data_IF_529109130470
#
_entry.id   IF_529109130470
#
_cell.length_a   1.000
_cell.length_b   1.000
_cell.length_c   1.000
_cell.angle_alpha   90.00
_cell.angle_beta   90.00
_cell.angle_gamma   90.00
#
_symmetry.space_group_name_H-M   'P 1'
#
loop_
_entity.id
_entity.type
_entity.pdbx_description
1 polymer ?
#
# COMPACT_ATOMS: atom_id res chain seq x y z
N UNK A 1 24.93 55.54 32.07
CA UNK A 1 24.78 54.07 33.08
C UNK A 1 23.88 52.99 32.90
N UNK A 2 22.41 54.07 32.20
CA UNK A 2 21.35 52.99 31.96
C UNK A 2 21.58 52.03 30.27
N UNK A 3 22.09 52.80 29.05
CA UNK A 3 22.50 52.45 28.11
C UNK A 3 23.74 51.50 27.71
N UNK A 4 24.66 51.29 28.52
CA UNK A 4 25.77 50.80 28.40
C UNK A 4 25.91 49.14 28.56
N UNK A 5 24.62 48.86 29.63
CA UNK A 5 24.40 47.70 29.39
C UNK A 5 23.33 46.92 28.17
N UNK A 6 22.59 47.75 28.18
CA UNK A 6 21.87 47.70 26.72
C UNK A 6 22.85 47.08 25.48
N UNK A 7 23.80 48.03 25.02
CA UNK A 7 24.57 47.58 24.11
C UNK A 7 25.38 46.42 24.39
N UNK A 8 25.42 46.22 25.30
CA UNK A 8 26.32 45.00 25.38
C UNK A 8 25.65 43.61 25.65
N UNK A 9 23.68 43.77 25.75
CA UNK A 9 23.26 42.68 26.03
C UNK A 9 23.02 42.66 24.62
N UNK A 10 22.84 43.42 23.61
CA UNK A 10 22.50 43.46 21.77
C UNK A 10 23.56 42.55 21.46
N UNK A 11 24.73 42.83 22.04
CA UNK A 11 25.92 41.90 21.02
C UNK A 11 25.67 40.82 21.12
N UNK A 12 25.34 40.35 22.95
CA UNK A 12 25.57 38.92 23.56
C UNK A 12 24.12 38.30 22.55
N UNK A 13 23.15 38.89 22.43
CA UNK A 13 21.52 38.01 21.65
C UNK A 13 22.15 37.77 20.22
N UNK A 14 23.05 38.91 19.34
CA UNK A 14 23.25 38.79 18.27
C UNK A 14 24.59 37.62 17.70
N UNK A 15 25.22 37.42 19.18
CA UNK A 15 26.34 36.34 18.56
C UNK A 15 25.40 35.62 19.20
N UNK A 16 24.91 35.05 20.11
CA UNK A 16 23.62 33.74 19.90
C UNK A 16 23.07 33.55 18.75
N UNK A 17 22.40 34.73 18.04
CA UNK A 17 21.51 34.51 16.43
C UNK A 17 22.17 33.96 15.84
N UNK A 18 23.24 34.39 15.50
CA UNK A 18 24.59 34.35 14.21
C UNK A 18 25.50 32.49 14.80
N UNK A 19 25.60 32.14 15.95
CA UNK A 19 25.91 31.27 16.20
C UNK A 19 24.88 29.86 15.94
N UNK A 20 23.28 30.65 16.25
CA UNK A 20 22.04 29.73 15.66
C UNK A 20 22.07 30.00 14.80
N UNK A 21 22.08 30.35 13.70
CA UNK A 21 22.14 30.48 11.97
C UNK A 21 22.85 29.95 11.56
N UNK A 22 24.25 29.51 11.81
CA UNK A 22 25.26 29.07 11.70
C UNK A 22 25.02 27.70 11.32
N UNK A 23 24.53 26.91 13.02
CA UNK A 23 24.25 26.21 13.61
C UNK A 23 22.97 25.03 12.32
N UNK A 24 21.81 25.98 11.91
CA UNK A 24 20.50 25.79 11.48
C UNK A 24 21.50 25.57 9.89
N UNK A 25 22.32 26.49 9.37
CA UNK A 25 22.60 26.30 7.69
C UNK A 25 23.76 24.97 7.78
N UNK A 26 24.32 24.34 8.80
CA UNK A 26 25.10 23.51 8.53
C UNK A 26 23.71 22.57 8.72
N UNK A 27 23.11 22.21 9.67
CA UNK A 27 22.32 21.62 10.03
C UNK A 27 21.29 20.71 9.05
N UNK A 28 20.93 22.06 7.85
CA UNK A 28 19.97 21.81 7.00
C UNK A 28 20.54 21.29 5.39
N UNK A 29 22.06 21.85 5.84
CA UNK A 29 22.84 21.54 4.58
C UNK A 29 22.32 20.02 3.92
N UNK A 30 23.16 19.28 4.33
CA UNK A 30 22.56 17.95 4.02
C UNK A 30 21.11 18.15 2.96
N UNK A 31 20.08 17.88 3.96
CA UNK A 31 18.88 17.96 3.13
C UNK A 31 18.72 18.61 1.72
N UNK A 32 19.69 20.02 2.51
CA UNK A 32 19.25 21.13 0.89
C UNK A 32 19.83 20.59 0.09
N UNK A 33 21.13 19.94 -0.36
CA UNK A 33 21.36 19.37 -1.06
C UNK A 33 21.11 18.11 -1.87
N UNK A 34 20.44 17.51 -1.01
CA UNK A 34 19.36 16.45 -1.32
C UNK A 34 18.38 16.95 -2.07
N UNK A 35 17.85 18.38 -2.14
CA UNK A 35 16.70 18.66 -2.43
C UNK A 35 16.81 19.35 -3.08
N UNK A 36 18.07 20.09 -3.69
CA UNK A 36 18.06 20.78 -4.95
C UNK A 36 18.18 20.12 -6.57
N UNK A 37 18.22 18.86 -6.34
CA UNK A 37 17.20 18.43 -7.74
C UNK A 37 15.92 18.32 -7.92
N UNK A 38 15.33 18.58 -6.95
CA UNK A 38 13.65 18.03 -6.83
C UNK A 38 13.60 19.62 -7.07
N UNK A 39 12.92 19.35 -8.26
CA UNK A 39 12.33 21.16 -8.88
C UNK A 39 10.78 20.81 -8.38
N UNK A 40 9.59 19.61 -8.86
CA UNK A 40 8.98 19.58 -9.08
C UNK A 40 8.12 19.19 -7.55
N UNK A 41 7.39 20.76 -6.79
CA UNK A 41 6.44 20.65 -5.69
C UNK A 41 5.38 20.12 -5.87
N UNK A 42 4.51 20.30 -6.45
CA UNK A 42 2.64 20.59 -6.71
C UNK A 42 2.67 19.07 -7.89
N UNK A 43 1.56 18.73 -7.72
CA UNK A 43 0.57 18.13 -8.47
C UNK A 43 0.37 18.16 -9.60
N UNK A 44 0.93 17.35 -11.07
CA UNK A 44 0.55 17.51 -12.40
C UNK A 44 0.11 16.34 -13.37
N UNK A 45 -0.23 16.03 -13.87
CA UNK A 45 -1.15 14.94 -15.05
C UNK A 45 0.23 14.34 -15.06
N UNK A 46 1.56 14.95 -15.86
CA UNK A 46 2.75 14.86 -16.51
C UNK A 46 2.75 13.60 -15.60
N UNK A 47 3.76 12.10 -15.72
CA UNK A 47 4.48 11.45 -14.87
C UNK A 47 5.59 12.11 -14.51
N UNK A 48 6.34 11.61 -12.88
CA UNK A 48 7.26 12.01 -12.55
C UNK A 48 8.28 11.53 -12.93
N UNK A 49 9.70 12.44 -13.20
CA UNK A 49 10.77 12.38 -13.96
C UNK A 49 11.50 11.30 -13.32
N UNK A 50 12.03 10.33 -14.09
CA UNK A 50 12.84 8.83 -13.55
C UNK A 50 14.23 9.72 -12.47
N UNK A 51 14.59 10.73 -12.66
CA UNK A 51 15.59 11.51 -11.90
C UNK A 51 15.20 12.31 -10.51
N UNK A 52 14.19 13.15 -11.21
CA UNK A 52 13.28 13.27 -9.58
C UNK A 52 13.09 12.02 -8.89
N UNK A 53 12.22 11.13 -9.06
CA UNK A 53 11.93 9.95 -8.68
C UNK A 53 12.77 9.48 -7.40
N UNK A 54 14.33 9.55 -8.54
CA UNK A 54 15.62 8.86 -7.57
C UNK A 54 15.97 10.17 -6.94
N UNK A 55 15.63 10.95 -6.98
CA UNK A 55 15.95 12.13 -6.03
C UNK A 55 15.20 11.54 -4.70
N UNK A 56 14.23 11.62 -4.87
CA UNK A 56 13.23 11.60 -3.62
C UNK A 56 13.09 10.11 -3.00
N UNK A 57 13.46 9.57 -3.48
CA UNK A 57 14.12 8.49 -3.01
C UNK A 57 15.50 8.26 -2.03
N UNK A 58 16.38 8.69 -2.42
CA UNK A 58 17.74 9.36 -1.82
C UNK A 58 17.26 10.45 -0.64
N UNK A 59 16.07 11.17 -0.97
CA UNK A 59 15.71 12.01 0.44
C UNK A 59 15.41 11.55 1.52
N UNK A 60 14.32 10.16 1.21
CA UNK A 60 13.39 9.58 1.73
C UNK A 60 14.29 8.74 2.26
N UNK A 61 15.48 7.87 2.11
CA UNK A 61 16.35 6.80 2.64
C UNK A 61 17.51 7.31 3.61
N UNK A 62 17.98 8.72 2.96
CA UNK A 62 18.41 9.78 4.00
C UNK A 62 17.89 9.69 5.28
N UNK A 63 16.29 10.20 4.86
CA UNK A 63 15.58 10.81 6.56
C UNK A 63 15.53 9.31 7.28
N UNK A 64 14.81 8.52 6.81
CA UNK A 64 14.75 6.80 7.31
C UNK A 64 15.67 6.62 8.28
N UNK A 65 17.47 7.17 7.62
CA UNK A 65 18.68 6.92 8.31
C UNK A 65 19.08 7.64 9.69
N UNK A 66 18.05 8.89 9.72
CA UNK A 66 18.33 10.29 10.40
C UNK A 66 18.05 9.55 11.63
N UNK A 67 18.80 9.73 12.91
CA UNK A 67 17.95 9.18 14.65
C UNK A 67 16.93 9.78 14.96
N UNK A 68 15.85 9.08 15.20
CA UNK A 68 14.62 9.68 15.68
C UNK A 68 14.97 9.97 17.25
N UNK A 69 14.96 11.18 17.66
CA UNK A 69 15.19 11.81 18.56
C UNK A 69 15.96 12.83 18.98
N UNK A 70 16.80 13.14 17.68
CA UNK A 70 17.70 14.51 17.80
C UNK A 70 17.24 15.02 17.62
N UNK A 71 16.54 16.25 19.00
CA UNK A 71 16.78 17.37 19.23
C UNK A 71 17.02 18.59 19.21
N UNK A 72 17.43 19.09 17.76
CA UNK A 72 18.31 20.66 17.65
C UNK A 72 17.88 21.25 18.12
N UNK A 73 16.49 21.79 18.49
CA UNK A 73 15.84 23.17 18.45
C UNK A 73 14.35 22.80 19.09
N UNK A 74 14.06 23.29 20.86
CA UNK A 74 13.06 23.39 21.14
C UNK A 74 11.94 24.15 20.39
N UNK A 75 11.94 24.80 19.62
CA UNK A 75 11.38 25.48 18.79
C UNK A 75 11.40 25.60 17.21
N UNK A 76 11.88 24.61 16.89
CA UNK A 76 11.40 23.81 15.84
C UNK A 76 11.10 22.33 15.90
N UNK A 77 9.30 22.18 16.08
CA UNK A 77 8.81 20.80 15.67
C UNK A 77 9.31 19.92 15.38
N UNK A 78 9.77 18.81 15.54
CA UNK A 78 10.37 17.45 14.34
C UNK A 78 9.58 17.06 13.47
N UNK A 79 8.65 17.47 13.56
CA UNK A 79 7.79 17.47 11.76
C UNK A 79 8.62 17.94 10.66
N UNK A 80 9.62 18.72 10.14
CA UNK A 80 10.29 19.03 9.25
C UNK A 80 11.68 17.18 8.89
N UNK A 81 12.00 16.77 9.67
CA UNK A 81 13.05 15.67 9.70
C UNK A 81 12.45 14.50 9.68
N UNK A 82 11.35 14.31 10.13
CA UNK A 82 10.45 12.98 10.03
C UNK A 82 10.02 12.32 8.59
N UNK A 83 10.65 11.32 8.51
CA UNK A 83 10.53 10.50 7.27
C UNK A 83 9.19 10.77 6.60
N UNK A 84 8.06 10.60 8.01
CA UNK A 84 6.76 10.67 7.43
C UNK A 84 6.49 12.05 6.58
N UNK A 85 6.57 13.46 7.24
CA UNK A 85 6.69 14.62 5.95
C UNK A 85 6.72 14.55 5.18
N UNK A 86 8.43 13.98 4.82
CA UNK A 86 9.22 13.81 4.06
C UNK A 86 8.59 12.52 2.83
N UNK A 87 8.02 11.51 3.14
CA UNK A 87 6.70 11.33 2.37
C UNK A 87 5.92 12.21 1.81
N UNK A 88 4.65 12.39 2.79
CA UNK A 88 3.83 13.07 2.41
C UNK A 88 4.24 14.44 1.44
N UNK A 89 5.31 14.78 1.43
CA UNK A 89 5.45 16.02 0.39
C UNK A 89 5.96 15.37 -0.61
N UNK A 90 6.50 13.84 -0.80
CA UNK A 90 7.46 13.30 -1.69
C UNK A 90 5.56 12.78 -2.51
N UNK A 91 4.32 12.19 -1.64
CA UNK A 91 3.52 12.05 -2.57
C UNK A 91 2.45 12.97 -3.03
N UNK A 92 2.90 14.29 -2.69
CA UNK A 92 2.51 15.49 -3.74
C UNK A 92 2.75 15.49 -4.87
N UNK A 93 3.75 15.48 -5.78
CA UNK A 93 4.17 15.42 -7.08
C UNK A 93 4.89 13.92 -7.06
N UNK A 94 4.62 12.78 -6.56
CA UNK A 94 4.18 11.72 -6.55
C UNK A 94 3.45 11.10 -6.59
N UNK A 95 2.08 11.59 -6.64
CA UNK A 95 0.84 10.58 -6.39
C UNK A 95 0.22 9.70 -7.13
N UNK A 96 0.85 9.94 -8.44
CA UNK A 96 1.07 8.92 -9.71
C UNK A 96 1.59 8.09 -9.65
N UNK A 97 2.47 7.63 -8.95
CA UNK A 97 4.04 6.68 -8.63
C UNK A 97 3.18 5.55 -7.42
N UNK A 98 2.45 4.19 -7.77
CA UNK A 98 2.00 3.40 -7.56
C UNK A 98 3.32 3.09 -5.73
N UNK A 99 4.36 3.04 -6.53
CA UNK A 99 5.26 2.44 -5.38
C UNK A 99 6.18 3.00 -4.49
N UNK A 100 5.68 4.80 -4.52
CA UNK A 100 6.36 5.66 -3.55
C UNK A 100 4.73 5.32 -2.08
N UNK A 101 3.43 4.90 -2.72
CA UNK A 101 2.31 4.39 -1.63
C UNK A 101 2.55 3.40 -0.86
N UNK A 102 3.29 2.34 -1.33
CA UNK A 102 3.26 1.27 -1.09
C UNK A 102 4.59 1.02 -0.38
N UNK A 103 5.85 2.08 -0.79
CA UNK A 103 6.83 2.39 0.68
C UNK A 103 6.75 2.79 1.66
N UNK A 104 5.98 4.11 1.30
CA UNK A 104 5.21 4.55 2.67
C UNK A 104 4.69 3.48 3.62
N UNK A 105 3.76 3.17 3.39
CA UNK A 105 2.38 2.11 3.95
C UNK A 105 3.31 1.48 5.12
N UNK A 106 4.52 0.69 3.57
CA UNK A 106 5.52 -0.93 4.36
C UNK A 106 6.42 0.20 5.80
N UNK A 107 6.99 1.26 5.31
CA UNK A 107 7.37 2.29 6.69
C UNK A 107 6.97 2.70 7.85
N UNK A 108 5.58 2.98 7.69
CA UNK A 108 4.88 3.02 8.55
C UNK A 108 4.06 1.66 9.58
N UNK A 109 4.14 0.39 9.36
CA UNK A 109 3.97 -0.85 9.08
C UNK A 109 4.89 -1.04 10.03
N UNK A 110 6.38 -0.50 9.46
CA UNK A 110 7.74 -0.92 9.81
C UNK A 110 8.05 -0.17 11.51
N UNK A 111 7.02 0.76 11.85
CA UNK A 111 7.13 1.40 12.56
C UNK A 111 6.12 1.22 13.68
N UNK A 112 5.19 0.31 13.32
CA UNK A 112 3.79 -0.11 14.59
C UNK A 112 2.75 0.63 14.09
N UNK A 113 2.90 1.78 13.11
CA UNK A 113 1.80 3.46 12.78
C UNK A 113 0.59 2.61 12.29
N UNK A 114 0.07 1.25 12.50
CA UNK A 114 -0.84 0.18 10.77
C UNK A 114 -1.62 1.41 10.84
N UNK A 115 -2.71 1.66 11.23
CA UNK A 115 -3.60 3.03 11.45
C UNK A 115 -3.37 3.88 10.50
N UNK A 116 -1.65 4.43 10.30
CA UNK A 116 -1.64 5.33 9.45
C UNK A 116 -1.41 5.19 8.25
N UNK A 117 -0.42 3.60 8.26
CA UNK A 117 -0.32 2.94 6.81
C UNK A 117 -1.55 2.54 6.08
N UNK A 118 -2.93 2.20 7.35
CA UNK A 118 -4.34 1.94 6.33
C UNK A 118 -4.45 3.14 5.94
N UNK A 119 -4.37 4.57 6.75
CA UNK A 119 -4.95 5.76 6.23
C UNK A 119 -4.27 5.54 5.08
N UNK A 120 -2.88 5.71 4.56
CA UNK A 120 -2.14 5.48 3.16
C UNK A 120 -2.77 5.09 2.29
N UNK A 121 -3.01 3.56 2.54
CA UNK A 121 -3.84 2.94 1.64
C UNK A 121 -4.91 3.10 1.17
N UNK A 122 -6.04 3.44 2.03
CA UNK A 122 -7.28 4.14 2.30
C UNK A 122 -7.08 5.28 0.79
N UNK A 123 -5.89 6.25 0.95
CA UNK A 123 -6.17 7.25 -0.04
C UNK A 123 -5.09 6.63 -1.31
N UNK A 124 -4.60 6.15 -1.41
CA UNK A 124 -4.06 5.48 -2.56
C UNK A 124 -4.88 4.69 -3.51
N UNK A 125 -5.74 3.47 -2.69
CA UNK A 125 -6.59 2.81 -3.36
C UNK A 125 -8.14 3.55 -3.65
N UNK A 126 -8.37 4.48 -2.66
CA UNK A 126 -9.55 5.12 -3.25
C UNK A 126 -9.83 6.56 -4.12
N UNK A 127 -8.61 7.11 -4.19
CA UNK A 127 -7.98 8.10 -5.01
C UNK A 127 -7.49 7.88 -6.18
N UNK A 128 -6.04 7.80 -5.93
CA UNK A 128 -5.45 7.27 -7.14
C UNK A 128 -5.31 6.25 -7.78
N UNK A 129 -5.58 5.26 -7.31
CA UNK A 129 -5.58 3.70 -7.74
C UNK A 129 -6.67 2.90 -7.61
N UNK A 130 -7.90 3.62 -7.94
CA UNK A 130 -8.85 2.86 -7.71
C UNK A 130 -9.21 1.91 -8.48
N UNK A 131 -9.13 2.30 -9.76
CA UNK A 131 -9.64 1.28 -10.57
C UNK A 131 -7.94 0.21 -11.14
N UNK A 132 -6.89 0.39 -10.27
CA UNK A 132 -5.60 -0.35 -10.07
C UNK A 132 -5.47 -1.94 -9.53
N UNK A 133 -6.06 -2.77 -10.15
CA UNK A 133 -5.86 -4.34 -9.52
C UNK A 133 -4.49 -4.16 -8.73
N UNK A 134 -3.24 -3.99 -8.95
CA UNK A 134 -2.09 -4.37 -8.17
C UNK A 134 -1.93 -3.66 -6.92
N UNK A 135 -2.38 -2.18 -6.79
CA UNK A 135 -2.97 -1.47 -5.74
C UNK A 135 -4.12 -1.73 -4.70
N UNK A 136 -4.89 -2.15 -5.39
CA UNK A 136 -5.77 -2.83 -4.53
C UNK A 136 -6.26 -4.48 -3.52
N UNK A 137 -5.18 -5.14 -4.63
CA UNK A 137 -5.27 -6.32 -4.09
C UNK A 137 -4.13 -6.33 -3.15
N UNK A 138 -2.92 -5.26 -2.85
CA UNK A 138 -1.74 -4.78 -2.27
C UNK A 138 -2.75 -4.30 -0.48
N UNK A 139 -3.35 -3.54 -0.87
CA UNK A 139 -4.53 -3.16 -0.11
C UNK A 139 -4.84 -4.31 0.60
N UNK A 140 -6.12 -5.14 -0.16
CA UNK A 140 -6.59 -6.80 0.97
C UNK A 140 -5.53 -7.21 1.45
N UNK A 141 -4.50 -7.60 0.87
CA UNK A 141 -3.38 -8.07 1.72
C UNK A 141 -2.68 -7.86 3.04
N UNK A 142 -2.60 -5.94 2.99
CA UNK A 142 -2.82 -5.31 4.02
C UNK A 142 -3.73 -5.45 5.16
N UNK A 143 -4.80 -5.31 4.61
CA UNK A 143 -6.22 -5.35 5.62
C UNK A 143 -5.85 -6.84 6.35
N UNK A 144 -5.99 -7.87 5.61
CA UNK A 144 -5.92 -9.38 5.90
C UNK A 144 -4.97 -9.39 6.85
N UNK A 145 -3.64 -9.12 6.70
CA UNK A 145 -2.79 -9.35 7.46
C UNK A 145 -2.83 -8.82 9.12
N UNK A 146 -3.63 -7.36 8.80
CA UNK A 146 -3.95 -6.34 10.19
C UNK A 146 -5.74 -7.16 10.83
N UNK A 147 -5.95 -7.91 10.71
CA UNK A 147 -7.18 -9.07 10.86
C UNK A 147 -8.45 -8.09 10.34
N UNK A 148 -8.73 -7.32 9.40
CA UNK A 148 -9.42 -6.25 8.34
C UNK A 148 -10.24 -7.50 7.07
N UNK A 149 -10.67 -8.43 7.94
CA UNK A 149 -11.00 -9.69 6.53
C UNK A 149 -12.58 -9.37 6.12
N UNK A 150 -13.39 -8.40 6.72
CA UNK A 150 -14.24 -7.51 5.72
C UNK A 150 -13.75 -6.52 4.68
N UNK A 151 -13.33 -5.69 5.01
CA UNK A 151 -12.44 -4.49 4.35
C UNK A 151 -11.48 -5.44 3.50
N UNK A 152 -10.60 -6.38 3.23
CA UNK A 152 -9.92 -7.24 2.18
C UNK A 152 -11.00 -8.01 1.55
N UNK A 153 -12.19 -8.98 1.75
CA UNK A 153 -13.03 -9.07 1.24
C UNK A 153 -13.79 -8.18 0.20
N UNK A 154 -14.24 -6.68 0.71
CA UNK A 154 -14.53 -5.58 -0.32
C UNK A 154 -13.44 -5.29 -1.24
N UNK A 155 -12.21 -5.45 -0.83
CA UNK A 155 -11.65 -4.88 -1.98
C UNK A 155 -11.11 -5.91 -2.98
N UNK A 156 -11.02 -7.03 -2.59
CA UNK A 156 -11.07 -8.06 -3.75
C UNK A 156 -11.89 -8.38 -4.60
N UNK A 157 -13.57 -8.25 -4.18
CA UNK A 157 -14.46 -8.06 -5.26
C UNK A 157 -14.56 -6.68 -5.66
N UNK A 158 -14.05 -5.56 -5.23
CA UNK A 158 -13.78 -4.04 -5.90
C UNK A 158 -13.18 -4.80 -6.97
N UNK A 159 -12.02 -5.55 -6.86
CA UNK A 159 -11.08 -5.86 -7.66
C UNK A 159 -11.50 -6.51 -8.54
N UNK A 160 -12.53 -7.78 -8.65
CA UNK A 160 -13.03 -8.92 -9.44
C UNK A 160 -13.54 -7.86 -10.54
N UNK A 161 -14.42 -6.88 -9.52
CA UNK A 161 -15.51 -6.04 -10.83
C UNK A 161 -14.77 -4.65 -11.99
N UNK A 162 -13.54 -5.03 -12.30
CA UNK A 162 -12.65 -4.11 -12.66
C UNK A 162 -12.35 -5.06 -14.08
N UNK A 163 -12.62 -4.16 -14.99
CA UNK A 163 -11.92 -4.51 -16.58
C UNK A 163 -10.93 -4.07 -17.06
N UNK A 164 -10.12 -5.43 -17.62
CA UNK A 164 -10.39 -6.82 -17.97
C UNK A 164 -10.57 -7.26 -16.79
N UNK A 165 -10.97 -8.33 -16.47
CA UNK A 165 -10.73 -9.12 -15.66
C UNK A 165 -9.84 -9.86 -15.68
N UNK A 166 -9.43 -9.58 -14.36
CA UNK A 166 -7.86 -10.24 -13.86
C UNK A 166 -7.83 -11.59 -12.94
N UNK A 167 -7.19 -12.48 -13.84
CA UNK A 167 -7.25 -13.97 -12.88
C UNK A 167 -6.84 -13.73 -11.39
N UNK A 168 -5.64 -12.95 -11.19
CA UNK A 168 -4.89 -12.69 -9.69
C UNK A 168 -6.21 -12.24 -9.19
N UNK A 169 -6.89 -11.49 -9.17
CA UNK A 169 -8.13 -10.90 -8.30
C UNK A 169 -9.09 -12.14 -7.76
N UNK A 170 -9.07 -13.10 -8.81
CA UNK A 170 -10.45 -14.15 -8.60
C UNK A 170 -9.47 -15.04 -7.49
N UNK A 171 -8.23 -15.01 -7.59
CA UNK A 171 -6.76 -16.09 -7.01
C UNK A 171 -6.84 -15.33 -6.03
N UNK A 172 -6.64 -14.62 -5.57
CA UNK A 172 -6.71 -13.53 -4.50
C UNK A 172 -7.68 -13.88 -3.07
N UNK A 173 -9.26 -13.50 -4.03
CA UNK A 173 -10.03 -13.53 -3.04
C UNK A 173 -10.63 -15.07 -2.53
N UNK A 174 -9.92 -16.12 -3.89
CA UNK A 174 -10.35 -17.48 -3.43
C UNK A 174 -9.32 -17.63 -2.22
N UNK A 175 -8.47 -17.43 -2.48
CA UNK A 175 -7.23 -17.56 -1.82
C UNK A 175 -7.57 -17.01 0.00
N UNK A 176 -7.91 -15.69 -0.06
CA UNK A 176 -8.51 -15.04 1.02
C UNK A 176 -10.10 -16.09 2.42
N UNK A 177 -10.28 -16.57 1.41
CA UNK A 177 -11.23 -17.18 1.93
C UNK A 177 -11.31 -18.49 2.14
N UNK A 178 -10.09 -19.68 1.87
CA UNK A 178 -9.39 -20.23 2.24
C UNK A 178 -8.67 -20.41 3.26
N UNK A 179 -8.07 -18.94 3.51
CA UNK A 179 -7.37 -18.69 4.96
C UNK A 179 -8.33 -18.01 5.90
N UNK A 180 -9.40 -18.11 5.59
CA UNK A 180 -10.49 -17.38 6.56
C UNK A 180 -11.19 -18.70 6.84
N UNK A 181 -10.90 -19.88 6.62
CA UNK A 181 -11.51 -21.54 6.80
C UNK A 181 -13.01 -21.57 5.99
N UNK A 182 -13.48 -20.42 5.08
CA UNK A 182 -14.48 -20.61 4.22
C UNK A 182 -14.46 -20.88 2.78
N UNK A 183 -14.83 -22.62 2.86
CA UNK A 183 -14.68 -23.46 1.74
C UNK A 183 -15.68 -22.77 0.95
N UNK A 184 -16.97 -22.62 0.97
CA UNK A 184 -17.97 -22.00 0.39
C UNK A 184 -17.90 -20.74 0.12
N UNK A 185 -17.11 -19.41 0.70
CA UNK A 185 -16.87 -18.59 -0.10
C UNK A 185 -15.75 -18.51 -1.10
N UNK A 186 -15.04 -19.61 -0.71
CA UNK A 186 -13.91 -20.07 -1.89
C UNK A 186 -14.12 -20.33 -3.29
N UNK A 187 -15.16 -21.60 -2.99
CA UNK A 187 -16.29 -21.57 -4.32
C UNK A 187 -16.94 -21.10 -5.12
N UNK A 188 -17.55 -20.47 -4.19
CA UNK A 188 -18.21 -18.70 -4.76
C UNK A 188 -16.86 -17.83 -5.89
N UNK A 189 -15.87 -17.47 -4.90
CA UNK A 189 -14.60 -16.94 -5.74
C UNK A 189 -14.66 -17.60 -7.20
N UNK A 190 -15.02 -18.89 -7.21
CA UNK A 190 -14.12 -19.70 -8.26
C UNK A 190 -14.81 -20.06 -9.55
N UNK A 191 -16.26 -20.06 -8.71
CA UNK A 191 -17.25 -19.81 -9.90
C UNK A 191 -17.61 -18.46 -10.42
N UNK A 192 -17.35 -17.37 -9.72
CA UNK A 192 -17.44 -15.82 -10.41
C UNK A 192 -16.73 -15.90 -11.60
N UNK A 193 -15.00 -16.49 -11.46
CA UNK A 193 -14.16 -16.38 -12.08
C UNK A 193 -14.20 -17.30 -13.05
N UNK A 194 -14.52 -18.54 -13.25
CA UNK A 194 -15.59 -19.26 -14.61
C UNK A 194 -16.54 -18.42 -15.21
N UNK A 195 -17.26 -17.60 -14.58
CA UNK A 195 -18.22 -16.85 -15.54
C UNK A 195 -17.55 -15.53 -16.05
N UNK A 196 -16.50 -15.01 -15.43
CA UNK A 196 -15.97 -13.92 -16.13
C UNK A 196 -14.45 -13.98 -16.84
N UNK A 197 -14.00 -15.26 -16.92
CA UNK A 197 -12.56 -15.37 -17.54
C UNK A 197 -12.72 -16.62 -18.53
N UNK A 198 -11.96 -15.97 -20.17
CA UNK A 198 -12.45 -16.72 -21.34
C UNK A 198 -10.46 -17.03 -21.48
N UNK A 199 -10.78 -18.69 -22.59
CA UNK A 199 -9.50 -18.66 -23.12
C UNK A 199 -8.69 -19.66 -21.77
N UNK A 200 -7.04 -18.83 -21.98
CA UNK A 200 -5.73 -19.25 -21.26
C UNK A 200 -6.05 -19.27 -19.56
N UNK A 201 -6.66 -18.07 -19.42
CA UNK A 201 -6.48 -17.64 -17.66
C UNK A 201 -7.48 -18.15 -17.46
N UNK A 202 -8.83 -18.75 -17.66
CA UNK A 202 -9.39 -19.54 -17.35
C UNK A 202 -8.88 -21.05 -17.20
N UNK A 203 -8.34 -21.71 -17.92
CA UNK A 203 -7.74 -22.97 -18.24
C UNK A 203 -6.46 -22.94 -16.87
N UNK A 204 -6.15 -22.04 -16.65
CA UNK A 204 -4.86 -22.27 -15.59
C UNK A 204 -5.52 -21.56 -13.99
N UNK A 205 -6.34 -20.71 -14.12
CA UNK A 205 -7.52 -21.29 -12.84
C UNK A 205 -8.34 -22.15 -12.93
N UNK A 206 -8.79 -22.73 -13.50
CA UNK A 206 -9.12 -24.10 -13.29
C UNK A 206 -8.06 -25.78 -12.31
N UNK A 207 -6.79 -25.55 -13.17
CA UNK A 207 -5.96 -26.25 -12.99
C UNK A 207 -5.72 -26.18 -11.43
N UNK A 208 -5.26 -24.69 -11.24
CA UNK A 208 -5.32 -24.24 -9.37
C UNK A 208 -6.08 -24.18 -8.51
N UNK A 209 -7.66 -24.02 -8.89
CA UNK A 209 -8.48 -24.37 -8.28
C UNK A 209 -9.14 -26.19 -7.98
N UNK A 210 -8.69 -26.79 -8.69
CA UNK A 210 -9.01 -27.92 -8.81
C UNK A 210 -7.62 -28.80 -7.79
N UNK A 211 -6.61 -28.34 -7.96
CA UNK A 211 -6.17 -28.54 -6.84
C UNK A 211 -6.01 -28.62 -5.12
N UNK A 212 -6.01 -26.88 -5.17
CA UNK A 212 -6.71 -26.27 -3.70
C UNK A 212 -7.91 -26.62 -3.16
N UNK A 213 -8.67 -27.25 -4.27
CA UNK A 213 -10.04 -28.41 -3.87
C UNK A 213 -9.18 -29.50 -2.99
N UNK A 214 -8.55 -30.26 -3.82
CA UNK A 214 -7.82 -31.30 -3.16
C UNK A 214 -7.11 -31.50 -1.91
N UNK A 215 -6.38 -30.76 -1.47
CA UNK A 215 -5.99 -30.09 -0.48
C UNK A 215 -7.02 -29.56 0.68
N UNK A 216 -7.80 -28.96 0.33
CA UNK A 216 -8.43 -28.19 1.22
C UNK A 216 -10.28 -28.83 1.71
N UNK A 217 -10.31 -30.46 1.05
CA UNK A 217 -11.39 -31.01 1.49
C UNK A 217 -10.95 -32.33 1.57
N UNK A 218 -11.01 -33.23 2.77
CA UNK A 218 -10.26 -34.69 2.53
C UNK A 218 -11.64 -35.57 1.98
N UNK A 219 -11.43 -35.51 0.30
CA UNK A 219 -12.24 -36.18 -0.49
C UNK A 219 -12.31 -37.02 -0.91
N UNK A 220 -13.34 -37.76 -0.92
CA UNK A 220 -13.33 -39.45 -1.53
C UNK A 220 -12.86 -39.58 -2.65
N UNK A 221 -12.69 -40.46 -2.86
CA UNK A 221 -11.77 -41.02 -4.79
C UNK A 221 -13.03 -40.71 -6.01
N UNK A 222 -14.14 -40.71 -5.99
CA UNK A 222 -15.36 -40.11 -6.87
C UNK A 222 -15.08 -38.36 -6.88
N UNK A 223 -15.01 -37.95 -6.20
CA UNK A 223 -14.98 -36.51 -6.17
C UNK A 223 -13.19 -36.40 -6.45
N UNK A 224 -12.42 -37.07 -6.67
CA UNK A 224 -11.27 -36.99 -7.12
C UNK A 224 -10.93 -37.47 -8.83
N UNK A 225 -12.31 -38.25 -9.26
CA UNK A 225 -12.18 -38.49 -10.68
C UNK A 225 -12.75 -37.31 -10.84
N UNK A 226 -13.72 -36.75 -10.41
CA UNK A 226 -14.41 -35.08 -10.77
C UNK A 226 -13.64 -34.41 -10.82
N UNK A 227 -12.42 -34.36 -10.11
CA UNK A 227 -11.61 -32.80 -10.05
C UNK A 227 -10.30 -33.44 -10.93
N UNK A 228 -10.08 -34.76 -11.98
CA UNK A 228 -9.37 -34.40 -12.86
C UNK A 228 -10.14 -34.39 -14.12
N UNK A 229 -11.61 -33.87 -14.21
CA UNK A 229 -12.77 -34.22 -15.49
C UNK A 229 -12.81 -32.84 -15.55
N UNK A 230 -11.74 -31.93 -16.35
CA UNK A 230 -12.42 -30.67 -16.27
C UNK A 230 -13.88 -29.67 -16.61
N UNK A 231 -14.22 -30.74 -16.62
CA UNK A 231 -15.85 -30.39 -17.25
C UNK A 231 -16.89 -30.39 -16.10
N UNK A 232 -16.26 -31.48 -15.20
CA UNK A 232 -17.09 -32.00 -14.01
C UNK A 232 -17.07 -30.83 -12.75
N UNK A 233 -15.85 -30.31 -12.69
CA UNK A 233 -15.32 -28.79 -11.71
C UNK A 233 -16.35 -27.58 -12.32
N UNK A 234 -16.45 -27.23 -13.34
CA UNK A 234 -17.44 -26.10 -13.70
C UNK A 234 -18.82 -26.58 -13.62
N UNK A 235 -19.11 -27.31 -13.61
CA UNK A 235 -21.10 -28.04 -13.30
C UNK A 235 -21.03 -28.01 -11.55
N UNK A 236 -19.72 -28.36 -11.35
CA UNK A 236 -19.59 -28.21 -9.40
C UNK A 236 -19.93 -26.82 -8.82
N UNK A 237 -18.92 -26.28 -10.08
CA UNK A 237 -19.33 -24.58 -9.35
C UNK A 237 -20.55 -23.78 -9.92
N UNK A 238 -20.90 -24.23 -10.96
CA UNK A 238 -21.82 -23.11 -11.30
C UNK A 238 -22.81 -24.22 -10.84
N UNK A 239 -23.52 -25.47 -10.30
CA UNK A 239 -24.55 -25.53 -9.62
C UNK A 239 -24.71 -25.26 -8.15
N UNK A 240 -23.02 -25.18 -7.25
CA UNK A 240 -23.11 -24.44 -6.27
C UNK A 240 -23.66 -22.70 -6.15
N UNK A 241 -23.76 -22.09 -6.91
CA UNK A 241 -24.89 -21.09 -7.05
C UNK A 241 -25.94 -21.19 -7.12
N UNK A 242 -26.74 -22.27 -7.89
CA UNK A 242 -28.16 -22.14 -7.91
C UNK A 242 -28.77 -22.92 -6.42
N UNK A 243 -27.80 -23.36 -5.10
CA UNK A 243 -28.84 -23.84 -4.08
C UNK A 243 -28.58 -22.78 -2.79
N UNK A 244 -28.46 -21.31 -3.19
CA UNK A 244 -28.73 -20.38 -2.33
C UNK A 244 -29.43 -19.79 -2.30
N UNK A 245 -30.49 -19.85 -3.98
CA UNK A 245 -31.81 -18.88 -4.30
C UNK A 245 -32.98 -19.86 -3.73
N UNK A 246 -33.20 -20.67 -3.09
CA UNK A 246 -34.51 -21.35 -2.12
C UNK A 246 -34.14 -21.93 -0.81
N UNK A 247 -34.10 -20.90 -0.08
CA UNK A 247 -34.29 -21.09 1.24
C UNK A 247 -34.58 -19.13 1.28
N UNK A 248 -36.00 -18.91 1.39
CA UNK A 248 -36.76 -17.88 1.77
C UNK A 248 -37.77 -17.79 0.87
#
# INVERSE_FOLDING_TARGET
MRGEDEGARKLRVYALLEARYHFYVAFHAPRRALEEPIRRRYYHVAPLPAAELAAWRRLLSWGAAQPTGHVCDPLEPMAEVLPSFTYERCLLPGASVRSLWKEYALFLEGKGAVEDARGVLARASGVFFRDCAPMLLYHAQFEEAHGGLDAARALCAATCALPPPAIDAYLAAANLERRAGNTDGMRAAFAAAVDALRGEPLAALVRHAAAVERDAVPCDRAVRSCLTSGTGLLHRWRGSSAATTHAA
#
